data_IF_745862742438
#
_entry.id   IF_745862742438
#
_cell.length_a   1.000
_cell.length_b   1.000
_cell.length_c   1.000
_cell.angle_alpha   90.00
_cell.angle_beta   90.00
_cell.angle_gamma   90.00
#
_symmetry.space_group_name_H-M   'P 1'
#
loop_
_entity.id
_entity.type
_entity.pdbx_description
1 polymer ?
#
# COMPACT_ATOMS: atom_id res chain seq x y z
N UNK A 1 -1.26 -23.57 4.01
CA UNK A 1 0.03 -22.47 4.54
C UNK A 1 0.34 -21.39 3.81
N UNK A 2 0.37 -20.44 5.04
CA UNK A 2 1.02 -18.90 4.32
C UNK A 2 2.27 -19.40 3.60
N UNK A 3 2.55 -18.68 3.05
CA UNK A 3 3.21 -18.61 1.73
C UNK A 3 4.05 -17.16 1.31
N UNK A 4 3.05 -16.08 1.40
CA UNK A 4 3.46 -14.70 1.07
C UNK A 4 2.51 -13.56 1.50
N UNK A 5 3.58 -13.12 2.10
CA UNK A 5 2.78 -11.54 2.71
C UNK A 5 2.89 -10.50 1.27
N UNK A 6 1.96 -9.55 0.76
CA UNK A 6 1.77 -8.67 -0.23
C UNK A 6 1.46 -7.55 0.60
N UNK A 7 2.32 -6.36 0.32
CA UNK A 7 2.72 -5.26 1.19
C UNK A 7 2.33 -4.29 -0.25
N UNK A 8 1.32 -3.33 0.50
CA UNK A 8 0.63 -2.10 -0.58
C UNK A 8 2.33 -0.97 0.44
N UNK A 9 2.53 -0.04 0.27
CA UNK A 9 3.27 1.02 0.12
C UNK A 9 3.28 2.36 0.96
N UNK A 10 2.36 3.20 -0.06
CA UNK A 10 2.30 4.76 0.81
C UNK A 10 0.93 4.50 2.45
N UNK A 11 0.86 4.78 2.99
CA UNK A 11 0.51 4.20 3.71
C UNK A 11 0.14 3.05 5.10
N UNK A 12 1.00 2.07 4.06
CA UNK A 12 1.09 0.60 4.70
C UNK A 12 2.96 1.05 5.01
N UNK A 13 3.66 0.65 3.91
CA UNK A 13 5.18 0.69 5.44
C UNK A 13 5.78 1.87 5.36
N UNK A 14 5.09 2.99 4.97
CA UNK A 14 5.47 4.11 5.56
C UNK A 14 4.40 5.19 5.49
N UNK A 15 3.98 6.29 6.31
CA UNK A 15 3.15 7.16 5.93
C UNK A 15 3.85 8.55 5.25
N UNK A 16 3.25 8.59 3.96
CA UNK A 16 3.38 9.26 2.93
C UNK A 16 2.58 11.27 3.11
N UNK A 17 1.77 10.59 3.56
CA UNK A 17 0.15 11.47 3.65
C UNK A 17 0.94 12.77 3.87
N UNK A 18 2.11 13.02 5.01
CA UNK A 18 2.27 14.97 5.66
C UNK A 18 2.80 15.27 4.04
N UNK A 19 3.78 14.54 3.48
CA UNK A 19 4.53 14.36 2.27
C UNK A 19 3.81 15.37 0.71
N UNK A 20 2.98 14.43 0.69
CA UNK A 20 1.92 14.20 -0.66
C UNK A 20 0.57 15.46 -0.31
N UNK A 21 0.94 15.95 1.15
CA UNK A 21 0.05 16.94 1.32
C UNK A 21 0.74 18.39 1.32
N UNK A 22 1.87 18.14 1.72
CA UNK A 22 2.82 19.73 1.66
C UNK A 22 3.25 19.91 -0.16
N UNK A 23 3.39 18.68 -0.86
CA UNK A 23 3.89 18.87 -2.15
C UNK A 23 2.23 19.31 -3.31
N UNK A 24 1.36 18.99 -2.65
CA UNK A 24 -0.16 19.14 -2.91
C UNK A 24 -0.07 20.86 -2.92
N UNK A 25 -0.06 20.92 -1.50
CA UNK A 25 -0.03 22.18 -1.12
C UNK A 25 0.95 23.32 -2.14
N UNK A 26 2.11 23.00 -2.00
CA UNK A 26 2.80 23.95 -2.73
C UNK A 26 2.52 24.08 -4.41
N UNK A 27 2.27 23.20 -4.77
CA UNK A 27 1.62 23.44 -6.52
C UNK A 27 0.30 23.97 -6.33
N UNK A 28 -0.53 23.99 -5.81
CA UNK A 28 -1.61 24.37 -5.89
C UNK A 28 -1.24 25.44 -5.69
N UNK A 29 -1.04 26.41 -4.92
CA UNK A 29 -0.74 27.67 -4.70
C UNK A 29 -0.38 28.72 -5.43
N UNK A 30 0.14 27.85 -6.88
CA UNK A 30 0.45 28.39 -8.62
C UNK A 30 -0.82 28.92 -8.78
N UNK A 31 -1.76 27.99 -8.67
CA UNK A 31 -2.95 28.30 -9.14
C UNK A 31 -3.95 29.36 -7.75
N UNK A 32 -3.71 30.00 -7.26
CA UNK A 32 -4.51 30.49 -5.93
C UNK A 32 -5.06 29.60 -4.80
N UNK A 33 -5.03 28.29 -5.08
CA UNK A 33 -5.79 27.38 -4.06
C UNK A 33 -5.08 27.24 -3.15
N UNK A 34 -5.35 27.38 -1.73
CA UNK A 34 -5.33 27.09 -0.30
C UNK A 34 -5.69 26.06 -0.02
N UNK A 35 -4.99 24.62 -0.01
CA UNK A 35 -5.41 23.72 0.85
C UNK A 35 -5.10 23.62 2.32
N UNK A 36 -6.42 22.98 3.05
CA UNK A 36 -6.42 22.50 4.63
C UNK A 36 -5.77 21.05 4.76
N UNK A 37 -6.00 20.45 5.69
CA UNK A 37 -5.88 18.74 6.17
C UNK A 37 -7.43 18.37 6.05
N UNK A 38 -8.43 19.33 5.66
CA UNK A 38 -10.11 18.47 5.24
C UNK A 38 -9.90 18.73 3.93
N UNK A 39 -9.57 19.74 3.61
CA UNK A 39 -9.45 19.61 1.77
C UNK A 39 -8.62 18.63 1.25
N UNK A 40 -7.73 18.44 1.57
CA UNK A 40 -6.51 17.43 1.60
C UNK A 40 -7.30 15.68 1.59
N UNK A 41 -7.64 15.69 3.04
CA UNK A 41 -8.50 14.35 2.83
C UNK A 41 -9.64 14.21 2.55
N UNK A 42 -10.40 14.84 2.02
CA UNK A 42 -11.97 14.64 0.78
C UNK A 42 -11.30 15.19 -0.31
N UNK A 43 -10.75 15.22 -0.81
CA UNK A 43 -10.11 15.42 -2.27
C UNK A 43 -9.11 15.43 -2.84
N UNK A 44 -8.06 14.84 -1.42
CA UNK A 44 -6.91 14.10 -2.42
C UNK A 44 -6.18 13.04 -2.12
N UNK A 45 -6.21 13.22 -0.97
CA UNK A 45 -6.05 11.39 -0.40
C UNK A 45 -6.59 10.33 -0.55
N UNK A 46 -5.79 9.39 -1.04
CA UNK A 46 -6.53 7.74 -1.57
C UNK A 46 -6.96 8.03 -3.24
N UNK A 47 -6.71 9.16 -3.92
CA UNK A 47 -6.94 9.09 -5.36
C UNK A 47 -5.96 9.64 -6.21
N UNK A 48 -6.02 8.92 -7.60
CA UNK A 48 -5.13 9.20 -8.57
C UNK A 48 -5.40 10.47 -9.06
N UNK A 49 -3.64 10.50 -9.62
CA UNK A 49 -3.73 12.15 -9.64
C UNK A 49 -4.41 12.74 -10.84
N UNK A 50 -4.25 12.02 -12.02
CA UNK A 50 -5.36 12.43 -13.26
C UNK A 50 -6.95 12.70 -12.29
N UNK A 51 -7.36 12.22 -11.75
CA UNK A 51 -8.81 12.03 -11.42
C UNK A 51 -8.65 13.81 -10.27
N UNK A 52 -7.66 13.95 -9.21
CA UNK A 52 -7.09 15.02 -8.81
C UNK A 52 -7.52 16.28 -9.18
N UNK A 53 -6.02 15.70 -10.61
CA UNK A 53 -6.51 17.29 -11.65
C UNK A 53 -7.26 17.89 -12.17
N UNK A 54 -8.12 16.84 -12.52
CA UNK A 54 -9.16 17.15 -13.33
C UNK A 54 -10.46 17.70 -12.43
N UNK A 55 -10.37 17.32 -11.14
CA UNK A 55 -11.96 17.66 -10.04
C UNK A 55 -11.00 19.09 -9.19
N UNK A 56 -9.68 19.42 -9.53
CA UNK A 56 -8.95 20.95 -8.47
C UNK A 56 -9.27 21.80 -9.74
N UNK A 57 -8.16 21.14 -11.06
CA UNK A 57 -7.97 22.30 -11.90
C UNK A 57 -8.24 21.55 -13.44
N UNK A 58 -10.15 22.06 -13.49
CA UNK A 58 -10.58 21.86 -15.03
C UNK A 58 -10.51 22.30 -15.94
N UNK A 59 -9.14 23.54 -15.59
CA UNK A 59 -9.31 24.54 -16.83
C UNK A 59 -7.88 23.87 -17.52
N UNK A 60 -7.07 22.63 -17.10
CA UNK A 60 -6.01 22.34 -17.52
C UNK A 60 -6.26 21.26 -18.71
N UNK A 61 -5.81 21.55 -20.22
CA UNK A 61 -6.03 20.22 -20.86
C UNK A 61 -5.20 19.06 -20.50
N UNK A 62 -5.75 17.83 -21.01
CA UNK A 62 -4.98 16.44 -20.45
C UNK A 62 -3.77 16.88 -20.23
N UNK A 63 -2.63 17.42 -21.59
CA UNK A 63 -1.51 17.24 -21.48
C UNK A 63 -0.82 18.26 -19.79
N UNK A 64 -1.47 19.23 -19.99
CA UNK A 64 -0.88 19.79 -18.92
C UNK A 64 -0.69 19.36 -17.75
N UNK A 65 -2.57 18.93 -17.64
CA UNK A 65 -2.72 17.92 -15.95
C UNK A 65 -1.82 16.59 -16.20
N UNK A 66 -1.12 15.99 -17.05
CA UNK A 66 0.24 15.00 -16.71
C UNK A 66 1.21 15.94 -16.42
N UNK A 67 1.60 16.87 -16.74
CA UNK A 67 2.71 17.34 -16.78
C UNK A 67 2.65 17.91 -15.22
N UNK A 68 1.39 18.65 -14.93
CA UNK A 68 1.21 19.26 -13.59
C UNK A 68 1.42 17.69 -12.41
N UNK A 69 0.73 16.79 -12.58
CA UNK A 69 0.75 15.58 -12.01
C UNK A 69 2.60 14.71 -12.18
N UNK A 70 3.02 15.16 -13.27
CA UNK A 70 4.62 14.79 -12.91
C UNK A 70 5.26 15.37 -12.61
N UNK A 71 5.37 17.11 -12.31
CA UNK A 71 6.12 17.98 -11.31
C UNK A 71 5.82 17.81 -10.13
N UNK A 72 4.42 17.68 -9.81
CA UNK A 72 3.84 17.02 -8.05
C UNK A 72 4.62 16.24 -7.50
N UNK A 73 5.13 14.82 -8.56
CA UNK A 73 5.88 13.94 -8.07
C UNK A 73 7.29 13.73 -7.86
N UNK A 74 7.81 14.51 -8.80
CA UNK A 74 9.19 15.40 -8.91
C UNK A 74 9.24 15.98 -7.26
N UNK A 75 8.39 17.01 -7.11
CA UNK A 75 8.59 17.83 -5.70
C UNK A 75 8.44 16.64 -4.46
N UNK A 76 7.14 15.64 -4.74
CA UNK A 76 7.31 14.52 -3.70
C UNK A 76 8.43 14.05 -3.26
N UNK A 77 9.36 13.80 -4.25
CA UNK A 77 10.51 13.49 -4.45
C UNK A 77 11.61 13.61 -3.41
N UNK A 78 11.75 15.57 -3.36
CA UNK A 78 12.37 16.40 -3.28
C UNK A 78 12.20 16.28 -1.95
N UNK A 79 10.71 16.50 -1.51
CA UNK A 79 10.84 16.56 0.20
C UNK A 79 10.81 15.64 0.94
N UNK A 80 10.83 14.35 0.51
CA UNK A 80 10.97 12.76 0.80
C UNK A 80 12.36 12.15 0.86
N UNK A 81 13.73 13.15 1.08
CA UNK A 81 15.02 12.43 1.15
C UNK A 81 14.99 11.54 2.78
N UNK A 82 14.29 11.41 3.31
CA UNK A 82 14.10 11.19 4.77
C UNK A 82 12.90 10.30 5.20
N UNK A 83 12.77 8.89 4.24
CA UNK A 83 11.45 8.33 4.95
C UNK A 83 11.53 7.49 6.19
N UNK A 84 10.71 7.07 6.89
CA UNK A 84 11.34 5.97 8.00
C UNK A 84 10.50 5.12 7.74
N UNK A 85 9.75 3.62 7.78
CA UNK A 85 8.93 2.35 7.73
C UNK A 85 8.03 3.11 9.28
N UNK A 86 6.95 2.32 9.11
CA UNK A 86 6.13 2.50 10.13
C UNK A 86 6.51 1.07 11.28
N UNK A 87 6.24 1.09 12.60
CA UNK A 87 7.27 0.90 13.54
C UNK A 87 6.37 -0.72 13.30
N UNK A 88 7.32 -1.41 13.62
CA UNK A 88 7.55 -2.80 13.75
C UNK A 88 7.83 -3.65 11.79
N UNK A 89 7.66 -2.80 11.12
CA UNK A 89 8.09 -3.26 9.66
C UNK A 89 9.21 -4.11 9.56
N UNK A 90 10.53 -3.61 10.05
CA UNK A 90 11.87 -4.02 10.01
C UNK A 90 11.78 -5.68 10.77
N UNK A 91 11.00 -5.51 11.86
CA UNK A 91 10.78 -6.72 12.30
C UNK A 91 10.01 -7.78 11.98
N UNK A 92 8.94 -7.56 10.86
CA UNK A 92 8.41 -8.26 10.48
C UNK A 92 8.93 -8.51 9.36
N UNK A 93 9.61 -7.65 8.02
CA UNK A 93 10.94 -8.69 7.38
C UNK A 93 11.69 -9.74 7.82
N UNK A 94 12.20 -9.16 8.87
CA UNK A 94 13.14 -10.11 9.66
C UNK A 94 12.32 -11.28 9.66
N UNK A 95 10.87 -11.59 10.36
CA UNK A 95 10.08 -12.69 10.43
C UNK A 95 9.83 -13.10 9.58
N UNK A 96 9.38 -12.82 8.30
CA UNK A 96 9.26 -13.38 6.87
C UNK A 96 10.07 -13.98 5.99
N UNK A 97 11.57 -13.67 6.57
CA UNK A 97 12.40 -14.01 5.85
C UNK A 97 13.23 -15.49 6.85
N UNK A 98 12.80 -15.51 7.86
CA UNK A 98 13.00 -16.37 8.94
C UNK A 98 11.93 -17.73 8.38
N UNK A 99 10.80 -17.08 7.99
CA UNK A 99 9.86 -18.35 7.34
C UNK A 99 9.98 -18.41 6.15
N UNK A 100 11.18 -18.18 5.58
CA UNK A 100 10.71 -18.07 3.46
C UNK A 100 9.77 -17.94 3.18
N UNK A 101 9.09 -16.77 4.00
CA UNK A 101 8.19 -16.62 2.76
C UNK A 101 7.95 -15.47 2.07
N UNK A 102 7.41 -15.33 0.49
CA UNK A 102 7.82 -14.49 -0.48
C UNK A 102 7.57 -12.95 -0.11
N UNK A 103 7.49 -12.30 -0.61
CA UNK A 103 6.87 -10.38 -0.47
C UNK A 103 6.87 -9.91 -1.40
N UNK A 104 5.70 -9.53 -1.70
CA UNK A 104 5.42 -8.45 -3.10
C UNK A 104 5.15 -7.08 -2.29
N UNK A 105 5.28 -5.86 -3.37
CA UNK A 105 4.79 -4.69 -3.56
C UNK A 105 4.19 -4.37 -4.25
N UNK A 106 2.41 -3.91 -3.77
CA UNK A 106 1.49 -3.78 -4.83
C UNK A 106 1.09 -2.42 -4.53
N UNK A 107 1.16 -1.37 -5.20
CA UNK A 107 1.09 0.15 -4.87
C UNK A 107 0.66 0.76 -6.52
N UNK A 108 -0.14 2.00 -6.26
CA UNK A 108 -0.80 2.36 -7.16
C UNK A 108 0.06 3.78 -7.08
N UNK A 109 1.23 4.14 -6.57
CA UNK A 109 2.25 5.23 -6.61
C UNK A 109 3.00 4.69 -7.83
N UNK A 110 3.22 5.77 -8.77
CA UNK A 110 4.25 5.97 -10.25
C UNK A 110 5.47 4.82 -9.92
N UNK A 111 6.09 4.33 -10.95
CA UNK A 111 7.20 3.12 -10.94
C UNK A 111 8.27 4.29 -10.42
N UNK A 112 8.03 5.84 -10.70
CA UNK A 112 9.61 6.18 -10.28
C UNK A 112 9.46 6.74 -8.66
N UNK A 113 8.48 6.98 -8.21
CA UNK A 113 8.15 6.91 -6.74
C UNK A 113 8.02 5.80 -6.03
N UNK A 114 7.80 4.76 -6.31
CA UNK A 114 7.91 3.51 -5.94
C UNK A 114 9.01 3.25 -5.45
N UNK A 115 10.07 3.11 -7.07
CA UNK A 115 11.57 2.91 -6.88
C UNK A 115 12.49 3.49 -5.73
N UNK A 116 12.59 5.18 -5.84
CA UNK A 116 12.60 6.27 -5.32
C UNK A 116 12.36 6.01 -3.49
N UNK A 117 11.32 5.42 -3.04
CA UNK A 117 11.18 5.49 -1.64
C UNK A 117 11.78 3.83 -1.35
N UNK A 118 11.32 3.27 -2.12
CA UNK A 118 12.55 1.54 -1.64
C UNK A 118 13.80 1.58 -1.87
N UNK A 119 14.62 2.79 -2.77
CA UNK A 119 15.66 2.99 -2.40
C UNK A 119 16.13 3.98 -0.97
N UNK A 120 15.58 4.85 -0.89
CA UNK A 120 15.68 5.73 0.38
C UNK A 120 15.46 4.85 1.83
N UNK A 121 14.60 3.38 1.62
CA UNK A 121 13.91 2.93 2.72
C UNK A 121 15.07 1.94 2.78
N UNK A 122 15.82 1.60 2.15
CA UNK A 122 17.29 0.65 1.62
C UNK A 122 16.01 -0.82 1.64
N UNK A 123 15.27 -0.88 0.93
CA UNK A 123 14.25 -2.12 0.99
C UNK A 123 14.04 -2.95 -0.24
N UNK A 124 14.88 -2.33 -1.83
CA UNK A 124 14.51 -2.74 -2.79
C UNK A 124 14.29 -3.77 -3.19
N UNK A 125 15.47 -4.59 -2.23
CA UNK A 125 15.82 -6.26 -2.56
C UNK A 125 14.91 -6.99 -1.78
N UNK A 126 14.28 -6.28 -1.10
CA UNK A 126 13.56 -7.47 0.13
C UNK A 126 12.14 -8.03 -0.38
N UNK A 127 11.83 -7.22 -1.84
CA UNK A 127 10.77 -7.75 -2.92
C UNK A 127 10.50 -8.81 -3.69
N UNK A 128 10.23 -9.59 -4.00
CA UNK A 128 10.36 -10.51 -4.99
C UNK A 128 9.51 -10.76 -6.52
N UNK A 129 8.66 -9.59 -5.71
CA UNK A 129 7.98 -8.51 -7.21
C UNK A 129 7.66 -7.67 -6.54
N UNK A 130 7.46 -6.67 -7.57
CA UNK A 130 6.85 -5.22 -7.52
C UNK A 130 6.13 -4.95 -8.79
N UNK A 131 4.81 -4.36 -8.15
CA UNK A 131 3.54 -4.25 -9.08
C UNK A 131 3.17 -3.06 -8.57
N UNK A 132 3.23 -1.95 -9.55
CA UNK A 132 2.73 -0.52 -10.13
C UNK A 132 1.21 -0.56 -10.63
N UNK A 133 0.75 0.19 -10.92
CA UNK A 133 -0.51 0.30 -11.37
C UNK A 133 -0.24 0.46 -12.71
N UNK A 134 0.94 1.26 -13.25
CA UNK A 134 1.42 0.96 -14.61
C UNK A 134 1.28 -0.15 -15.48
N UNK A 135 1.39 -1.22 -14.62
CA UNK A 135 2.11 -2.72 -14.88
C UNK A 135 0.60 -3.53 -15.40
N UNK A 136 -0.58 -3.07 -15.10
CA UNK A 136 -1.33 -3.32 -14.95
C UNK A 136 -2.58 -2.80 -16.02
N UNK A 137 -4.00 -3.93 -16.20
CA UNK A 137 -4.54 -3.02 -16.97
C UNK A 137 -5.64 -1.85 -16.20
N UNK A 138 -5.75 -2.19 -15.08
CA UNK A 138 -6.06 -1.12 -14.01
C UNK A 138 -5.12 -1.30 -12.89
N UNK A 139 -5.27 -0.09 -12.06
CA UNK A 139 -4.72 0.36 -10.37
C UNK A 139 -6.10 -0.15 -9.61
N UNK A 140 -5.60 -0.36 -8.33
CA UNK A 140 -6.37 -0.67 -7.21
C UNK A 140 -8.01 0.97 -7.20
N UNK A 141 -8.92 0.39 -7.22
CA UNK A 141 -9.60 -0.65 -6.57
C UNK A 141 -9.57 -2.02 -7.16
N UNK A 142 -9.20 -2.01 -8.85
CA UNK A 142 -9.53 -3.02 -9.17
C UNK A 142 -8.36 -4.37 -8.67
N UNK A 143 -8.76 -5.41 -9.07
CA UNK A 143 -7.90 -6.57 -8.09
C UNK A 143 -7.19 -7.06 -8.86
N UNK A 144 -6.59 -6.47 -10.38
CA UNK A 144 -5.11 -6.71 -11.19
C UNK A 144 -4.17 -6.94 -10.68
N UNK A 145 -3.75 -5.38 -9.94
CA UNK A 145 -2.52 -5.81 -9.88
C UNK A 145 -2.13 -6.80 -8.63
N UNK A 146 -2.93 -6.99 -7.76
CA UNK A 146 -2.90 -8.45 -6.80
C UNK A 146 -3.05 -9.53 -7.63
N UNK A 147 -3.72 -9.87 -8.30
CA UNK A 147 -3.81 -10.75 -9.49
C UNK A 147 -2.22 -11.09 -10.19
N UNK A 148 -1.68 -10.04 -10.56
CA UNK A 148 -0.15 -10.17 -11.09
C UNK A 148 0.64 -10.30 -9.69
N UNK A 149 0.75 -9.69 -8.99
CA UNK A 149 1.60 -10.13 -7.88
C UNK A 149 1.17 -11.84 -7.61
N UNK A 150 0.33 -12.36 -7.01
CA UNK A 150 -0.42 -13.55 -6.97
C UNK A 150 0.80 -14.75 -8.19
N UNK A 151 0.12 -14.14 -9.28
CA UNK A 151 0.90 -14.89 -10.30
C UNK A 151 2.22 -14.69 -10.61
N UNK A 152 2.85 -13.83 -10.25
CA UNK A 152 4.38 -13.32 -10.26
C UNK A 152 5.21 -14.14 -9.23
N UNK A 153 4.43 -14.37 -8.43
CA UNK A 153 5.37 -15.31 -7.02
C UNK A 153 4.52 -16.91 -7.53
N UNK A 154 3.61 -17.34 -7.89
CA UNK A 154 3.58 -18.44 -8.11
C UNK A 154 2.98 -19.33 -7.18
N UNK A 155 1.89 -18.35 -6.60
CA UNK A 155 0.56 -18.93 -5.43
C UNK A 155 -0.94 -18.68 -5.41
N UNK A 156 -1.09 -19.42 -4.81
CA UNK A 156 -2.81 -18.48 -4.93
C UNK A 156 -3.28 -18.28 -3.42
N UNK A 157 -4.40 -17.15 -4.03
CA UNK A 157 -4.78 -16.04 -2.62
C UNK A 157 -4.98 -17.16 -1.16
N UNK A 158 -5.31 -17.74 -0.67
CA UNK A 158 -5.94 -18.65 -0.25
C UNK A 158 -4.10 -19.01 0.88
N UNK A 159 -2.86 -18.82 0.10
CA UNK A 159 -1.79 -18.49 0.34
C UNK A 159 -1.04 -17.16 1.08
N UNK A 160 -1.88 -16.21 1.06
CA UNK A 160 -1.16 -14.76 1.24
C UNK A 160 -2.56 -14.32 1.89
N UNK A 161 -1.14 -13.06 2.49
CA UNK A 161 -1.93 -11.71 3.38
C UNK A 161 -1.27 -10.77 2.94
N UNK A 162 -2.90 -9.84 2.29
CA UNK A 162 -2.71 -8.62 1.92
C UNK A 162 -2.38 -7.51 3.26
N UNK A 163 -1.34 -6.52 3.31
CA UNK A 163 -1.32 -5.27 4.42
C UNK A 163 -1.36 -3.88 3.06
N UNK A 164 -2.89 -3.09 3.90
CA UNK A 164 -3.06 -2.36 2.93
C UNK A 164 -3.71 -1.36 4.25
N UNK A 165 -3.32 0.71 4.05
CA UNK A 165 -4.06 1.29 4.85
C UNK A 165 -5.27 2.00 4.09
N UNK A 166 -5.50 1.46 2.58
CA UNK A 166 -6.64 2.41 1.93
C UNK A 166 -7.77 1.33 1.68
N UNK A 167 -9.31 2.00 2.10
CA UNK A 167 -10.47 1.47 1.08
C UNK A 167 -10.37 0.53 0.04
N UNK A 168 -9.34 1.17 -0.76
CA UNK A 168 -9.38 1.04 -2.28
C UNK A 168 -8.30 -0.16 -2.61
N UNK A 169 -7.52 0.12 -1.53
CA UNK A 169 -6.34 -1.14 -1.85
C UNK A 169 -6.82 -2.54 -1.07
N UNK A 170 -7.70 -2.13 0.00
CA UNK A 170 -8.62 -3.25 0.69
C UNK A 170 -9.31 -3.92 -0.40
N UNK A 171 -9.99 -3.32 -1.15
CA UNK A 171 -10.91 -3.71 -1.78
C UNK A 171 -10.70 -4.44 -2.94
N UNK A 172 -8.86 -3.82 -3.39
CA UNK A 172 -8.73 -4.66 -4.57
C UNK A 172 -8.23 -6.00 -4.08
N UNK A 173 -7.44 -6.18 -2.65
CA UNK A 173 -6.96 -7.25 -2.24
C UNK A 173 -7.66 -8.33 -2.00
N UNK A 174 -9.05 -8.17 -1.61
CA UNK A 174 -10.17 -8.20 -1.34
C UNK A 174 -10.65 -9.15 -2.74
N UNK A 175 -10.56 -8.23 -3.73
CA UNK A 175 -11.35 -8.64 -4.87
C UNK A 175 -10.46 -9.75 -5.70
N UNK A 176 -9.24 -10.14 -5.31
CA UNK A 176 -8.23 -11.30 -5.46
C UNK A 176 -8.67 -12.14 -4.54
N UNK A 177 -9.31 -12.18 -3.95
CA UNK A 177 -9.54 -13.21 -2.95
C UNK A 177 -8.33 -13.75 -1.58
N UNK A 178 -7.70 -12.67 -1.52
CA UNK A 178 -6.88 -12.38 -0.69
C UNK A 178 -7.45 -12.01 0.73
N UNK A 179 -6.65 -12.26 1.82
CA UNK A 179 -7.36 -12.19 3.52
C UNK A 179 -6.36 -11.16 3.65
N UNK A 180 -7.11 -9.87 4.31
CA UNK A 180 -6.54 -8.48 4.19
C UNK A 180 -6.67 -7.99 5.48
N UNK A 181 -5.44 -7.49 5.97
CA UNK A 181 -5.34 -6.73 6.82
C UNK A 181 -5.32 -5.60 7.12
N UNK A 182 -5.84 -4.75 7.31
CA UNK A 182 -5.93 -2.75 7.64
C UNK A 182 -4.66 -2.51 8.67
N UNK A 183 -3.90 -2.18 7.92
CA UNK A 183 -3.22 -0.33 8.72
C UNK A 183 -4.11 0.77 8.46
N UNK A 184 -4.04 0.93 9.69
CA UNK A 184 -4.65 2.05 10.26
C UNK A 184 -3.98 3.47 10.42
N UNK A 185 -3.36 3.69 9.30
CA UNK A 185 -1.99 4.60 9.62
C UNK A 185 -2.73 5.81 9.22
N UNK A 186 -3.40 6.29 7.89
CA UNK A 186 -4.05 6.85 7.57
C UNK A 186 -5.45 6.97 7.63
N UNK A 187 -6.49 6.00 7.54
CA UNK A 187 -7.95 5.90 7.87
C UNK A 187 -8.32 5.12 9.42
N UNK A 188 -9.36 5.42 9.49
CA UNK A 188 -10.10 4.88 10.93
C UNK A 188 -9.92 2.86 10.77
N UNK A 189 -9.68 2.32 11.88
CA UNK A 189 -9.99 0.90 11.83
C UNK A 189 -11.34 0.47 11.15
N UNK A 190 -12.10 1.13 11.56
CA UNK A 190 -13.58 0.40 11.08
C UNK A 190 -14.06 0.98 9.94
N UNK A 191 -13.31 2.15 9.32
CA UNK A 191 -14.15 1.75 7.87
C UNK A 191 -13.25 1.24 7.16
N UNK A 192 -11.93 0.50 7.25
CA UNK A 192 -11.24 -0.23 6.87
C UNK A 192 -11.79 -1.77 6.89
N UNK A 193 -12.30 -1.86 7.74
CA UNK A 193 -12.89 -3.04 8.07
C UNK A 193 -14.84 -3.09 7.53
N UNK A 194 -15.17 -2.40 7.29
CA UNK A 194 -16.35 -2.45 6.38
C UNK A 194 -16.34 -2.22 5.19
N UNK A 195 -14.98 -2.19 4.58
CA UNK A 195 -14.42 -2.81 2.66
C UNK A 195 -14.14 -3.82 3.05
N UNK A 196 -14.03 -4.95 4.06
CA UNK A 196 -13.32 -5.83 3.99
C UNK A 196 -12.32 -6.53 4.81
N UNK A 197 -10.90 -5.65 5.40
CA UNK A 197 -10.38 -5.94 6.10
C UNK A 197 -10.96 -6.97 6.97
N UNK A 198 -10.44 -8.36 6.86
CA UNK A 198 -10.25 -8.94 8.46
C UNK A 198 -10.03 -8.64 9.64
N UNK A 199 -9.06 -7.61 9.73
CA UNK A 199 -8.89 -6.52 10.87
C UNK A 199 -7.96 -5.92 10.46
N UNK A 200 -8.31 -4.94 11.56
CA UNK A 200 -7.56 -3.45 11.85
C UNK A 200 -6.61 -3.32 12.37
N UNK A 201 -5.26 -2.94 12.55
CA UNK A 201 -4.19 -2.62 13.39
C UNK A 201 -3.22 -1.04 13.12
N UNK A 202 -2.60 -0.61 14.30
CA UNK A 202 -2.41 0.69 14.17
C UNK A 202 -0.89 0.49 13.41
N UNK A 203 -0.14 -0.55 13.75
CA UNK A 203 1.23 -0.59 12.96
C UNK A 203 1.80 -2.18 13.36
N UNK A 204 2.66 -2.58 12.95
CA UNK A 204 3.44 -3.58 12.65
C UNK A 204 3.96 -4.58 14.35
N UNK A 205 3.63 -3.24 15.23
CA UNK A 205 3.66 -3.61 16.62
C UNK A 205 2.93 -4.30 17.41
N UNK A 206 1.56 -4.25 16.69
CA UNK A 206 0.22 -4.64 17.20
C UNK A 206 0.37 -6.19 17.45
N UNK A 207 -0.04 -7.27 18.61
CA UNK A 207 -0.05 -8.35 19.19
C UNK A 207 -0.92 -9.11 18.36
N UNK A 208 -2.41 -8.99 18.27
CA UNK A 208 -2.83 -9.52 17.22
C UNK A 208 -2.23 -10.14 16.01
N UNK A 209 -1.15 -9.00 15.08
CA UNK A 209 -0.89 -9.62 14.14
C UNK A 209 0.26 -10.61 14.18
N UNK A 210 1.02 -10.74 15.48
CA UNK A 210 1.79 -11.55 15.97
C UNK A 210 1.62 -13.02 16.00
N UNK A 211 0.07 -12.93 17.05
CA UNK A 211 -0.63 -14.17 17.06
C UNK A 211 -1.34 -14.85 15.90
N UNK A 212 -1.39 -14.02 14.93
CA UNK A 212 -1.97 -14.13 13.24
C UNK A 212 -0.81 -14.90 12.99
N UNK A 213 -0.09 -14.05 12.36
CA UNK A 213 1.14 -15.03 11.73
C UNK A 213 1.23 -16.12 12.30
N UNK A 214 2.15 -16.27 13.35
CA UNK A 214 2.80 -17.29 14.34
C UNK A 214 1.24 -18.46 13.97
N UNK A 215 0.35 -18.35 13.94
CA UNK A 215 -0.58 -19.40 13.67
C UNK A 215 -1.30 -20.09 12.66
N UNK A 216 -0.51 -19.30 11.54
CA UNK A 216 -0.70 -19.47 9.57
C UNK A 216 0.71 -20.26 9.34
N UNK A 217 1.71 -20.49 10.47
CA UNK A 217 3.03 -20.95 9.81
C UNK A 217 3.24 -22.58 10.71
N UNK A 218 2.62 -22.61 11.99
CA UNK A 218 2.60 -23.88 12.56
C UNK A 218 1.96 -24.41 11.59
N UNK A 219 2.43 -25.75 11.97
CA UNK A 219 1.34 -26.89 10.94
C UNK A 219 0.75 -27.70 12.08
N UNK A 220 -0.56 -27.69 11.63
CA UNK A 220 -1.61 -27.96 12.48
C UNK A 220 -1.44 -29.64 12.80
N UNK A 221 -0.45 -29.72 14.12
CA UNK A 221 -0.47 -31.00 14.77
C UNK A 221 -2.12 -31.54 15.20
N UNK A 222 -2.92 -30.93 15.10
CA UNK A 222 -3.94 -31.25 15.75
C UNK A 222 -4.59 -32.72 14.48
N UNK A 223 -4.52 -32.47 13.28
CA UNK A 223 -4.56 -33.30 12.54
C UNK A 223 -3.51 -34.61 12.38
N UNK A 224 -2.32 -34.85 13.04
CA UNK A 224 -1.82 -35.75 13.40
C UNK A 224 -1.73 -37.12 14.48
N UNK A 225 -2.45 -36.41 15.46
CA UNK A 225 -3.66 -36.92 16.58
C UNK A 225 -4.89 -37.66 16.39
N UNK A 226 -5.25 -37.58 15.17
CA UNK A 226 -6.81 -37.88 14.65
C UNK A 226 -6.95 -39.71 14.20
N UNK A 227 -5.21 -39.57 13.71
CA UNK A 227 -5.20 -41.07 12.87
C UNK A 227 -3.92 -41.82 13.34
N UNK A 228 -4.29 -41.96 14.78
CA UNK A 228 -2.55 -42.89 15.55
C UNK A 228 -4.09 -44.05 16.94
#
# INVERSE_FOLDING_TARGET
MLAAILFDLDGTIVNTDPIHYQAWGEMLLNYSIEIDETFYKSRISGRLNPEIVKDILPQLSTAEGEKFADEKEALFRKLAPHLKPLSGFSELLAWTETHQLKRALVTNAPRLNAEFMLEVLGIKEAFHSIVVADDCIAGKPDPAPYQVALSNLGITAEEAIALEDSPSGIRAAVGADIRTIGIASTHDPQVLQEVGAFMAIPDFTDLQLWTLLNSLIEPDLSAIASNS
#
